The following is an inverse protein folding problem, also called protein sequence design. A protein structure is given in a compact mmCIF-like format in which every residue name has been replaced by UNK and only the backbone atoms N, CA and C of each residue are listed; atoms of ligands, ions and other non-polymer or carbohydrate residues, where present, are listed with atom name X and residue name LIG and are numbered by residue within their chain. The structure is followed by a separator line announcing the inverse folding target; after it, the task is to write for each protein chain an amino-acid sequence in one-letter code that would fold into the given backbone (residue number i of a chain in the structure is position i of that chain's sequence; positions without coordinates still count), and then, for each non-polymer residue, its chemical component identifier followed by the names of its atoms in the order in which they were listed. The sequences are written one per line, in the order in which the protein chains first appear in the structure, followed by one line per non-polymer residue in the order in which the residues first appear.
data_IF_345353393464
#
_entry.id   IF_345353393464
#
_cell.length_a   1.000
_cell.length_b   1.000
_cell.length_c   1.000
_cell.angle_alpha   90.00
_cell.angle_beta   90.00
_cell.angle_gamma   90.00
#
_symmetry.space_group_name_H-M   'P 1'
#
loop_
_entity.id
_entity.type
_entity.pdbx_description
1 polymer ?
#
# COMPACT_ATOMS: atom_id res chain seq x y z
N UNK A 1 21.29 -2.89 -4.40
CA UNK A 1 21.37 -1.82 -3.89
C UNK A 1 20.13 -0.90 -3.90
N UNK A 2 19.68 -0.51 -5.10
CA UNK A 2 18.48 0.30 -5.56
C UNK A 2 17.24 -0.24 -4.82
N UNK A 3 16.83 -1.06 -3.93
CA UNK A 3 15.44 -1.89 -4.06
C UNK A 3 15.54 -1.51 -2.80
N UNK A 4 16.51 -1.14 -1.63
CA UNK A 4 16.61 -1.29 -0.32
C UNK A 4 16.40 0.22 -0.06
N UNK A 5 16.68 0.95 -1.19
CA UNK A 5 16.52 2.80 -1.03
C UNK A 5 15.27 2.76 -1.47
N UNK A 6 14.75 2.38 -2.29
CA UNK A 6 13.16 2.90 -2.81
C UNK A 6 12.25 2.52 -1.81
N UNK A 7 12.29 1.13 -0.88
CA UNK A 7 11.92 0.66 0.38
C UNK A 7 12.02 1.76 1.45
N UNK A 8 13.09 2.59 1.69
CA UNK A 8 13.27 3.46 2.76
C UNK A 8 12.52 4.64 2.43
N UNK A 9 12.44 5.03 1.10
CA UNK A 9 11.52 6.12 1.12
C UNK A 9 10.36 6.04 0.99
N UNK A 10 9.73 4.78 0.44
CA UNK A 10 8.12 4.47 0.30
C UNK A 10 7.83 3.94 1.95
N UNK A 11 8.17 3.62 2.77
CA UNK A 11 7.54 3.48 4.33
C UNK A 11 7.84 4.87 4.73
N UNK A 12 8.58 5.56 4.25
CA UNK A 12 8.99 7.16 5.32
C UNK A 12 7.89 7.87 4.62
N UNK A 13 7.29 7.86 3.26
CA UNK A 13 6.17 8.18 2.60
C UNK A 13 4.51 7.71 3.36
N UNK A 14 4.78 6.43 3.93
CA UNK A 14 3.72 5.56 4.16
C UNK A 14 3.81 6.41 5.48
N UNK A 15 4.75 6.59 6.49
CA UNK A 15 4.19 6.96 7.55
C UNK A 15 3.94 8.40 7.55
N UNK A 16 4.36 8.92 7.33
CA UNK A 16 3.95 10.44 6.58
C UNK A 16 2.43 10.58 6.38
N UNK A 17 1.96 9.98 5.60
CA UNK A 17 0.43 9.83 5.21
C UNK A 17 -0.23 9.35 6.17
N UNK A 18 -0.16 8.35 6.87
CA UNK A 18 -0.73 7.72 7.68
C UNK A 18 -0.62 9.01 9.54
N UNK A 19 0.19 9.25 9.46
CA UNK A 19 0.12 10.35 10.31
C UNK A 19 -1.12 11.58 10.15
N UNK A 20 -1.40 11.64 8.87
CA UNK A 20 -1.87 12.65 8.06
C UNK A 20 -3.53 12.30 8.30
N UNK A 21 -3.89 10.70 8.35
CA UNK A 21 -4.61 10.80 7.97
C UNK A 21 -5.39 10.25 9.52
N UNK A 22 -4.49 9.68 10.35
CA UNK A 22 -4.64 10.03 11.71
C UNK A 22 -5.30 11.15 12.19
N UNK A 23 -4.60 12.08 12.47
CA UNK A 23 -4.85 13.48 12.67
C UNK A 23 -6.29 14.13 12.15
N UNK A 24 -6.68 13.28 10.89
CA UNK A 24 -7.75 13.69 9.90
C UNK A 24 -9.29 13.11 10.84
N UNK A 25 -9.00 11.81 11.06
CA UNK A 25 -9.78 10.77 12.24
C UNK A 25 -9.93 11.44 13.25
N UNK A 26 -8.50 12.05 14.25
CA UNK A 26 -9.41 12.45 14.98
C UNK A 26 -10.16 13.54 15.06
N UNK A 27 -9.91 14.38 14.18
CA UNK A 27 -10.82 15.70 14.03
C UNK A 27 -12.12 15.09 13.47
N UNK A 28 -12.37 14.12 12.39
CA UNK A 28 -13.99 13.79 12.26
C UNK A 28 -14.80 13.22 13.81
N UNK A 29 -13.82 12.45 14.18
CA UNK A 29 -14.20 11.83 15.98
C UNK A 29 -14.87 12.84 16.56
N UNK A 30 -14.27 14.25 16.92
CA UNK A 30 -14.59 15.49 17.86
C UNK A 30 -13.49 14.87 18.62
N UNK A 31 -12.16 14.43 18.82
CA UNK A 31 -11.50 14.15 19.77
C UNK A 31 -10.56 15.44 20.21
N UNK A 32 -11.09 15.95 20.99
CA UNK A 32 -9.83 17.39 21.71
C UNK A 32 -9.28 16.54 22.50
N UNK A 33 -7.96 16.64 21.95
CA UNK A 33 -6.58 16.12 23.51
C UNK A 33 -7.08 17.06 24.84
N UNK A 34 -6.49 16.15 25.41
CA UNK A 34 -5.68 15.47 26.10
C UNK A 34 -5.22 14.01 26.93
N UNK A 35 -6.49 13.18 26.43
CA UNK A 35 -6.52 11.85 26.92
C UNK A 35 -6.09 10.57 26.03
N UNK A 36 -5.13 10.37 25.85
CA UNK A 36 -4.08 9.31 25.33
C UNK A 36 -4.90 8.28 24.86
N UNK A 37 -6.04 8.27 23.59
CA UNK A 37 -6.23 7.32 22.72
C UNK A 37 -5.25 6.75 21.59
N UNK A 38 -4.59 5.63 22.28
CA UNK A 38 -3.69 5.09 21.38
C UNK A 38 -3.94 4.84 20.15
N UNK A 39 -3.36 4.76 19.09
CA UNK A 39 -3.20 4.22 17.62
C UNK A 39 -3.90 3.11 17.61
N UNK A 40 -3.88 2.14 18.29
CA UNK A 40 -4.26 1.07 18.23
C UNK A 40 -6.39 1.31 18.31
N UNK A 41 -6.56 2.03 19.68
CA UNK A 41 -7.67 1.88 19.70
C UNK A 41 -8.69 2.84 19.13
N UNK A 42 -7.80 3.97 18.37
CA UNK A 42 -8.04 4.43 16.93
C UNK A 42 -8.68 3.62 15.69
N UNK A 43 -7.88 2.74 15.55
CA UNK A 43 -7.81 1.62 14.58
C UNK A 43 -8.87 1.01 14.91
N UNK A 44 -9.09 0.14 16.00
CA UNK A 44 -10.45 -0.94 16.11
C UNK A 44 -11.44 0.26 15.91
N UNK A 45 -11.57 1.46 16.62
CA UNK A 45 -13.09 2.32 16.59
C UNK A 45 -13.33 2.33 14.45
N UNK A 46 -12.02 2.26 13.53
CA UNK A 46 -12.38 2.73 12.39
C UNK A 46 -12.50 1.43 11.25
N UNK A 47 -12.14 0.03 12.53
CA UNK A 47 -11.74 -1.00 11.59
C UNK A 47 -10.29 -1.09 10.56
N UNK A 48 -9.97 0.00 10.64
CA UNK A 48 -8.42 0.52 9.61
C UNK A 48 -7.44 -0.52 10.72
N UNK A 49 -6.68 -1.00 8.78
CA UNK A 49 -4.87 -1.72 9.78
C UNK A 49 -4.00 -0.48 9.85
N UNK A 50 -2.83 -0.76 9.97
CA UNK A 50 -1.71 -0.07 9.90
C UNK A 50 -1.38 -0.30 8.29
N UNK A 51 -0.77 0.64 7.00
CA UNK A 51 -0.56 0.65 5.87
C UNK A 51 0.62 -0.41 6.08
N UNK A 52 1.48 -0.53 6.77
CA UNK A 52 2.46 -1.21 6.75
C UNK A 52 2.48 -2.85 6.95
N UNK A 53 0.93 -3.08 7.38
CA UNK A 53 0.16 -4.28 7.85
C UNK A 53 -0.59 -4.92 6.65
N UNK A 54 -1.06 -3.49 5.80
CA UNK A 54 -1.76 -4.41 5.20
C UNK A 54 -0.85 -4.10 3.72
N UNK A 55 -0.03 -3.66 3.22
CA UNK A 55 0.92 -4.37 2.16
C UNK A 55 2.11 -5.56 2.59
N UNK A 56 1.99 -5.99 3.74
CA UNK A 56 2.57 -7.02 4.47
C UNK A 56 1.53 -8.24 4.21
N UNK A 57 0.32 -8.09 4.57
CA UNK A 57 -0.53 -9.28 4.17
C UNK A 57 -1.07 -8.99 2.42
N UNK A 58 -0.97 -8.09 1.60
CA UNK A 58 -1.11 -8.12 0.25
C UNK A 58 0.27 -8.70 -0.07
N UNK A 59 1.46 -8.47 0.48
CA UNK A 59 2.59 -9.31 0.08
C UNK A 59 2.18 -10.98 0.26
N UNK A 60 2.14 -11.34 1.25
CA UNK A 60 1.83 -12.71 1.88
C UNK A 60 0.85 -13.09 0.70
N UNK A 61 -0.34 -12.41 0.58
CA UNK A 61 -1.65 -12.69 -0.66
C UNK A 61 -0.90 -13.37 -1.66
N UNK A 62 0.04 -12.44 -2.24
CA UNK A 62 0.92 -12.71 -3.51
C UNK A 62 1.88 -13.95 -3.14
N UNK A 63 2.18 -14.47 -2.73
CA UNK A 63 2.48 -15.69 -2.46
C UNK A 63 1.58 -16.57 -2.18
N UNK A 64 0.42 -16.66 -1.47
CA UNK A 64 -0.23 -17.55 -1.61
C UNK A 64 -1.22 -17.62 -2.93
N UNK A 65 -1.11 -16.83 -3.66
CA UNK A 65 -2.55 -16.79 -5.12
C UNK A 65 -1.59 -17.10 -6.06
N UNK A 66 -0.10 -17.13 -6.15
CA UNK A 66 0.74 -17.16 -7.40
C UNK A 66 0.07 -16.10 -8.29
N UNK A 67 -0.19 -15.19 -7.88
CA UNK A 67 -1.06 -14.03 -9.25
C UNK A 67 0.24 -13.03 -9.52
N UNK A 68 0.37 -12.65 -11.10
CA UNK A 68 1.56 -12.18 -11.08
C UNK A 68 1.34 -10.28 -11.13
N UNK A 69 2.00 -9.50 -10.20
CA UNK A 69 1.67 -8.11 -10.06
C UNK A 69 1.12 -7.19 -11.49
N UNK A 70 0.00 -6.41 -11.42
CA UNK A 70 -0.05 -5.66 -12.32
C UNK A 70 0.57 -5.66 -13.39
N UNK A 71 1.95 -4.90 -12.75
CA UNK A 71 2.52 -4.77 -13.91
C UNK A 71 3.07 -5.98 -14.92
N UNK A 72 3.32 -7.15 -14.41
CA UNK A 72 3.93 -8.10 -15.16
C UNK A 72 2.69 -8.22 -15.95
N UNK A 73 1.61 -8.89 -15.88
CA UNK A 73 0.29 -8.65 -16.52
C UNK A 73 0.02 -7.37 -17.68
N UNK A 74 0.62 -6.56 -17.29
CA UNK A 74 0.68 -5.35 -18.40
C UNK A 74 1.92 -5.65 -18.99
N UNK A 75 3.06 -6.15 -19.04
CA UNK A 75 4.40 -6.40 -19.27
C UNK A 75 4.19 -7.48 -20.60
N UNK A 76 3.56 -8.74 -20.18
CA UNK A 76 3.41 -9.02 -20.89
C UNK A 76 2.16 -9.67 -21.85
N UNK A 77 1.25 -8.51 -21.57
CA UNK A 77 0.42 -8.04 -22.56
C UNK A 77 0.99 -7.22 -23.47
N UNK A 78 2.23 -6.13 -23.35
CA UNK A 78 2.44 -5.27 -23.76
C UNK A 78 3.32 -6.51 -25.23
N UNK A 79 4.13 -7.20 -24.39
CA UNK A 79 5.24 -8.16 -25.16
C UNK A 79 4.45 -8.62 -26.32
N UNK A 80 3.13 -9.40 -26.12
CA UNK A 80 1.93 -10.26 -27.11
C UNK A 80 1.55 -9.25 -27.79
N UNK A 81 1.70 -8.02 -27.61
CA UNK A 81 0.99 -7.12 -28.72
C UNK A 81 1.99 -6.58 -29.45
N UNK A 82 3.48 -6.59 -29.08
CA UNK A 82 4.38 -5.99 -30.57
C UNK A 82 4.71 -7.58 -31.22
N UNK A 83 4.47 -8.61 -30.49
CA UNK A 83 4.50 -9.94 -31.27
C UNK A 83 3.68 -10.14 -32.34
N UNK A 84 2.00 -9.40 -31.93
CA UNK A 84 1.02 -9.18 -32.83
C UNK A 84 1.64 -8.43 -34.27
N UNK A 85 2.27 -6.85 -34.04
CA UNK A 85 2.54 -6.11 -34.84
C UNK A 85 3.45 -6.38 -35.64
N UNK A 86 4.66 -7.63 -34.77
CA UNK A 86 5.81 -7.74 -35.44
C UNK A 86 5.52 -8.66 -36.94
N UNK A 87 4.34 -9.46 -36.72
CA UNK A 87 4.40 -10.63 -37.71
C UNK A 87 2.74 -10.47 -38.91
N UNK A 88 2.43 -9.16 -38.71
CA UNK A 88 1.72 -8.46 -39.80
C UNK A 88 2.72 -7.55 -40.47
N UNK A 89 3.76 -7.25 -40.34
CA UNK A 89 4.88 -6.55 -41.49
C UNK A 89 5.23 -7.86 -42.32
#
# INVERSE_FOLDING_TARGET
MYGAEIWRTTTTIIKKVQVFINGCLRKILNINWPDTISNSLLWERTNQLPAEEEIRKNSLLWERTNQLPAEEEIRKRRWKWIGHSTKLL
#
